data_IF_146682730864
#
_entry.id   IF_146682730864
#
_cell.length_a   1.000
_cell.length_b   1.000
_cell.length_c   1.000
_cell.angle_alpha   90.00
_cell.angle_beta   90.00
_cell.angle_gamma   90.00
#
_symmetry.space_group_name_H-M   'P 1'
#
loop_
_entity.id
_entity.type
_entity.pdbx_description
1 polymer ?
#
# COMPACT_ATOMS: atom_id res chain seq x y z
N UNK A 1 -4.62 8.38 -2.15
CA UNK A 1 -3.12 7.87 -2.30
C UNK A 1 -2.84 7.48 -0.73
N UNK A 2 -2.82 8.04 -0.15
CA UNK A 2 -2.27 7.62 1.53
C UNK A 2 -2.91 6.34 1.96
N UNK A 3 -4.60 5.76 1.87
CA UNK A 3 -5.23 4.71 1.84
C UNK A 3 -4.33 3.87 0.63
N UNK A 4 -4.39 3.63 -0.39
CA UNK A 4 -3.73 2.55 -0.58
C UNK A 4 -2.65 2.25 -0.05
N UNK A 5 -1.56 3.14 0.06
CA UNK A 5 -0.03 3.40 0.43
C UNK A 5 -0.04 2.40 1.51
N UNK A 6 -1.10 2.58 2.39
CA UNK A 6 -1.36 1.53 3.81
C UNK A 6 -1.53 0.74 4.17
N UNK A 7 -2.32 0.55 2.67
CA UNK A 7 -3.35 -0.83 2.60
C UNK A 7 -2.26 -1.84 1.47
N UNK A 8 -0.97 -1.52 1.06
CA UNK A 8 -0.31 -1.93 0.18
C UNK A 8 1.19 -2.47 1.14
N UNK A 9 1.10 -1.64 1.86
CA UNK A 9 2.24 -1.69 3.16
C UNK A 9 1.49 -2.76 4.49
N UNK A 10 0.08 -2.79 4.29
CA UNK A 10 -0.39 -4.11 5.30
C UNK A 10 -0.40 -5.25 4.66
N UNK A 11 -0.37 -5.75 3.40
CA UNK A 11 -0.83 -6.30 2.53
C UNK A 11 0.89 -7.14 2.94
N UNK A 12 2.01 -6.72 2.38
CA UNK A 12 2.67 -7.21 2.57
C UNK A 12 3.40 -7.72 3.63
N UNK A 13 2.74 -7.26 4.99
CA UNK A 13 3.12 -7.77 5.99
C UNK A 13 2.11 -8.40 6.83
N UNK A 14 0.86 -9.09 6.17
CA UNK A 14 -0.24 -9.76 6.38
C UNK A 14 -0.60 -10.92 5.48
N UNK A 15 0.33 -11.75 5.07
CA UNK A 15 0.18 -12.62 3.94
C UNK A 15 -0.52 -12.35 2.44
N UNK A 16 -0.64 -11.22 2.45
CA UNK A 16 -0.90 -10.47 1.09
C UNK A 16 -2.35 -10.40 1.30
N UNK A 17 -3.02 -10.29 2.59
CA UNK A 17 -4.70 -10.05 2.72
C UNK A 17 -4.44 -8.08 3.18
N UNK A 18 -5.47 -7.68 2.36
CA UNK A 18 -5.98 -6.02 2.50
C UNK A 18 -6.49 -6.25 4.03
N UNK A 19 -6.78 -4.91 4.90
CA UNK A 19 -7.37 -4.79 5.76
C UNK A 19 -8.76 -4.13 5.69
N UNK A 20 -9.59 -4.30 6.18
CA UNK A 20 -11.15 -4.10 6.00
C UNK A 20 -11.73 -3.08 7.03
N UNK A 21 -10.60 -3.02 8.40
CA UNK A 21 -10.89 -2.10 9.48
C UNK A 21 -9.92 -0.95 9.50
N UNK A 22 -10.81 0.33 9.47
CA UNK A 22 -10.40 1.51 10.14
C UNK A 22 -9.67 1.33 11.37
N UNK A 23 -9.77 0.94 12.03
CA UNK A 23 -8.65 0.70 13.53
C UNK A 23 -7.75 -0.10 13.27
N UNK A 24 -7.68 -0.93 13.13
CA UNK A 24 -6.57 -1.66 12.73
C UNK A 24 -5.89 -1.03 11.89
N UNK A 25 -6.40 -0.72 10.64
CA UNK A 25 -5.08 0.28 9.44
C UNK A 25 -4.57 1.27 10.31
N UNK A 26 -5.61 1.97 10.72
CA UNK A 26 -4.65 3.47 11.53
C UNK A 26 -3.83 2.84 12.20
N UNK A 27 -4.06 2.07 13.85
CA UNK A 27 -2.86 1.74 14.60
C UNK A 27 -1.81 1.12 13.54
N UNK A 28 -1.97 -0.11 12.42
CA UNK A 28 -1.01 -0.28 12.18
C UNK A 28 -0.17 0.63 11.44
N UNK A 29 -0.84 2.12 10.82
CA UNK A 29 0.22 3.05 10.28
C UNK A 29 0.86 3.75 11.05
N UNK A 30 0.53 3.59 12.87
CA UNK A 30 0.83 4.17 13.72
C UNK A 30 2.22 3.78 14.44
N UNK A 31 2.22 2.55 14.53
CA UNK A 31 2.61 1.49 15.37
C UNK A 31 3.75 0.48 14.23
N UNK A 32 3.03 0.25 12.87
CA UNK A 32 3.85 -0.66 11.82
C UNK A 32 5.28 -0.20 11.66
N UNK A 33 6.04 -0.79 11.77
CA UNK A 33 7.27 -0.58 11.14
C UNK A 33 8.02 -1.36 9.55
N UNK A 34 8.91 -0.97 8.03
CA UNK A 34 9.07 -1.37 7.25
C UNK A 34 10.54 -1.80 7.74
N UNK A 35 10.86 -3.01 7.43
CA UNK A 35 12.26 -3.85 6.88
C UNK A 35 12.81 -2.66 5.79
N UNK A 36 14.15 -2.47 5.77
CA UNK A 36 14.53 -1.08 4.97
C UNK A 36 16.04 -1.81 5.13
N UNK A 37 16.47 -2.49 4.20
CA UNK A 37 17.79 -3.56 3.92
C UNK A 37 19.15 -2.49 3.61
N UNK A 38 20.01 -2.21 4.90
CA UNK A 38 21.11 -1.33 4.60
C UNK A 38 21.70 -2.35 4.14
N UNK A 39 22.29 -1.49 2.48
CA UNK A 39 23.53 -2.40 1.47
C UNK A 39 24.93 -1.73 1.62
N UNK A 40 25.72 -2.20 2.28
CA UNK A 40 27.23 -1.97 1.66
C UNK A 40 27.61 -2.73 1.17
N UNK A 41 29.03 -2.25 0.47
CA UNK A 41 29.17 -3.14 -0.71
C UNK A 41 28.32 -3.59 -1.82
N UNK A 42 29.07 -3.78 -3.13
CA UNK A 42 28.65 -4.37 -4.18
C UNK A 42 29.45 -6.10 -4.82
N UNK A 43 29.19 -6.94 -5.36
CA UNK A 43 29.11 -8.11 -5.30
C UNK A 43 30.12 -7.39 -6.99
N UNK A 44 31.08 -8.31 -7.21
CA UNK A 44 31.90 -7.77 -8.67
C UNK A 44 31.67 -8.67 -9.81
N UNK A 45 31.55 -8.41 -10.77
CA UNK A 45 31.23 -9.25 -11.37
C UNK A 45 32.05 -10.87 -11.63
N UNK A 46 33.19 -10.63 -10.83
CA UNK A 46 33.81 -12.18 -10.77
C UNK A 46 33.01 -12.77 -9.55
N UNK A 47 32.68 -12.14 -9.07
CA UNK A 47 32.49 -13.14 -7.63
C UNK A 47 30.72 -13.09 -8.47
N UNK A 48 29.80 -12.69 -8.90
CA UNK A 48 28.71 -13.16 -9.92
C UNK A 48 28.38 -14.14 -10.37
N UNK A 49 30.13 -14.15 -11.53
CA UNK A 49 30.47 -15.17 -12.65
C UNK A 49 30.98 -16.47 -11.98
N UNK A 50 31.53 -16.62 -10.13
CA UNK A 50 31.57 -17.84 -9.71
C UNK A 50 30.25 -18.27 -9.06
N UNK A 51 29.33 -17.97 -8.94
CA UNK A 51 28.02 -18.06 -8.82
C UNK A 51 27.50 -17.51 -7.37
N UNK A 52 28.21 -16.21 -7.00
CA UNK A 52 27.75 -15.67 -5.50
C UNK A 52 26.70 -15.48 -6.17
N UNK A 53 25.59 -15.05 -5.04
CA UNK A 53 24.57 -14.29 -5.28
C UNK A 53 24.31 -13.51 -3.92
N UNK A 54 23.33 -12.44 -4.11
CA UNK A 54 23.28 -11.32 -2.68
C UNK A 54 22.91 -12.21 -1.49
N UNK A 55 21.99 -13.17 -2.03
CA UNK A 55 21.59 -14.09 -0.73
C UNK A 55 22.40 -15.17 -0.51
N UNK A 56 23.60 -15.64 -1.27
CA UNK A 56 24.64 -16.66 -0.32
C UNK A 56 25.63 -15.61 -0.07
N UNK A 57 25.97 -14.19 -0.37
CA UNK A 57 26.95 -13.34 -0.02
C UNK A 57 26.31 -12.85 1.61
N UNK A 58 25.07 -12.48 1.67
CA UNK A 58 24.33 -11.99 3.07
C UNK A 58 24.58 -13.02 3.91
N UNK A 59 24.30 -14.88 3.54
CA UNK A 59 24.13 -15.81 4.31
C UNK A 59 26.03 -15.87 5.41
N UNK A 60 27.42 -15.54 3.93
CA UNK A 60 28.38 -15.70 4.27
C UNK A 60 28.62 -15.01 5.34
N UNK A 61 28.03 -13.72 5.15
CA UNK A 61 28.59 -12.74 6.02
C UNK A 61 27.83 -12.41 7.27
N UNK A 62 26.49 -12.75 7.24
CA UNK A 62 25.61 -13.27 8.62
C UNK A 62 26.57 -14.52 9.08
N UNK A 63 26.99 -15.65 8.55
CA UNK A 63 27.84 -16.42 9.42
C UNK A 63 28.53 -16.08 10.66
N UNK A 64 29.19 -15.23 10.57
CA UNK A 64 30.43 -14.44 10.85
C UNK A 64 31.86 -14.94 10.75
N UNK A 65 31.83 -16.20 10.15
CA UNK A 65 32.77 -17.06 9.57
C UNK A 65 33.97 -16.00 8.65
N UNK A 66 35.10 -15.33 9.64
CA UNK A 66 35.82 -14.59 9.36
C UNK A 66 36.76 -15.32 8.02
N UNK A 67 37.38 -16.51 7.94
CA UNK A 67 37.62 -17.35 6.83
C UNK A 67 36.97 -17.19 5.39
N UNK A 68 35.64 -17.63 5.98
CA UNK A 68 34.83 -17.88 4.75
C UNK A 68 34.71 -16.27 4.00
N UNK A 69 34.49 -15.29 5.01
CA UNK A 69 34.33 -13.95 4.57
C UNK A 69 35.49 -13.25 3.52
N UNK A 70 36.33 -13.50 4.18
CA UNK A 70 37.69 -13.51 3.44
C UNK A 70 38.10 -14.33 1.85
N UNK A 71 37.83 -15.46 1.99
CA UNK A 71 37.88 -16.55 0.82
C UNK A 71 36.72 -16.15 -0.23
N UNK A 72 35.70 -15.20 -0.34
CA UNK A 72 34.98 -14.97 -0.93
C UNK A 72 35.06 -13.18 -1.32
N UNK A 73 36.21 -12.70 -0.56
CA UNK A 73 36.32 -11.26 -0.56
C UNK A 73 35.10 -10.14 -0.08
N UNK A 74 34.48 -10.86 0.85
CA UNK A 74 33.01 -9.83 0.99
C UNK A 74 33.44 -8.89 2.30
N UNK A 75 34.79 -8.62 2.25
CA UNK A 75 35.18 -8.04 3.98
C UNK A 75 34.34 -6.45 4.16
N UNK A 76 34.02 -6.01 2.99
CA UNK A 76 33.34 -5.08 2.76
C UNK A 76 31.46 -5.08 2.42
N UNK A 77 31.09 -5.92 2.14
CA UNK A 77 29.81 -6.86 1.90
C UNK A 77 29.08 -6.84 3.08
N UNK A 78 27.84 -6.43 3.43
CA UNK A 78 26.97 -5.91 4.43
C UNK A 78 25.68 -5.51 4.21
N UNK A 79 24.67 -5.96 4.84
CA UNK A 79 23.23 -6.81 4.54
C UNK A 79 22.88 -6.58 6.06
N UNK A 80 22.35 -5.06 6.40
CA UNK A 80 21.35 -5.09 7.75
C UNK A 80 19.78 -4.55 7.85
N UNK A 81 19.66 -5.52 8.21
CA UNK A 81 17.85 -4.97 8.06
C UNK A 81 17.65 -3.96 9.25
N UNK A 82 17.31 -2.73 9.19
CA UNK A 82 16.80 -1.62 10.21
C UNK A 82 15.29 -1.34 9.98
N UNK A 83 14.60 -1.72 10.75
CA UNK A 83 12.94 -1.23 11.34
C UNK A 83 13.07 0.29 11.10
N UNK A 84 12.75 1.16 10.44
CA UNK A 84 12.06 2.48 10.23
C UNK A 84 10.18 2.07 10.73
N UNK A 85 10.07 3.48 11.53
CA UNK A 85 8.36 3.60 11.37
C UNK A 85 7.52 3.31 10.06
N UNK A 86 6.81 2.90 9.92
CA UNK A 86 6.20 2.69 8.72
C UNK A 86 5.21 4.24 8.44
N UNK A 87 4.83 5.12 9.16
CA UNK A 87 4.63 6.47 9.51
C UNK A 87 5.82 7.16 8.94
N UNK A 88 6.55 7.32 9.16
CA UNK A 88 7.87 8.00 8.55
C UNK A 88 8.20 8.00 7.57
N UNK A 89 8.27 6.77 6.64
CA UNK A 89 8.54 6.14 5.62
C UNK A 89 7.52 6.24 4.35
N UNK A 90 6.10 6.68 4.96
CA UNK A 90 5.05 6.82 3.76
C UNK A 90 4.32 8.01 3.57
N UNK A 91 4.59 8.78 4.86
CA UNK A 91 3.90 10.17 5.19
C UNK A 91 4.90 10.96 5.89
N UNK A 92 5.86 11.42 4.87
CA UNK A 92 7.25 12.45 5.41
C UNK A 92 6.86 13.60 5.26
N UNK A 93 5.61 14.02 5.45
CA UNK A 93 5.11 15.31 5.13
C UNK A 93 4.29 16.25 6.44
N UNK A 94 4.34 17.44 6.75
CA UNK A 94 4.17 17.85 7.76
C UNK A 94 2.59 18.22 8.00
N UNK A 95 1.94 17.91 8.93
CA UNK A 95 0.43 17.34 9.39
C UNK A 95 -0.66 16.28 8.65
N UNK A 96 0.72 15.32 8.54
CA UNK A 96 -0.21 13.76 8.17
C UNK A 96 -0.55 13.33 9.56
N UNK A 97 -1.61 12.82 10.24
CA UNK A 97 -2.39 12.63 11.43
C UNK A 97 -3.38 11.33 10.72
N UNK A 98 -2.50 9.83 11.51
CA UNK A 98 -2.96 8.48 11.19
C UNK A 98 -4.76 8.51 11.17
N UNK A 99 -5.51 9.29 12.52
CA UNK A 99 -6.22 9.56 12.74
C UNK A 99 -7.60 9.74 11.02
N UNK A 100 -7.04 10.69 10.76
CA UNK A 100 -7.43 11.59 9.80
C UNK A 100 -7.61 10.56 8.47
N UNK A 101 -7.26 9.90 8.66
CA UNK A 101 -7.34 8.87 6.95
C UNK A 101 -8.27 8.53 6.60
N UNK A 102 -9.41 8.15 7.89
CA UNK A 102 -10.52 7.56 7.63
C UNK A 102 -11.50 8.59 7.32
N UNK A 103 -11.49 9.94 7.02
CA UNK A 103 -12.55 10.78 6.78
C UNK A 103 -11.97 11.48 5.41
N UNK A 104 -13.44 11.27 5.12
CA UNK A 104 -13.43 11.91 3.55
C UNK A 104 -13.54 13.66 3.40
N UNK A 105 -12.29 13.97 2.98
CA UNK A 105 -12.27 15.49 3.14
C UNK A 105 -13.61 16.35 2.52
N UNK A 106 -13.91 18.01 3.21
CA UNK A 106 -14.72 18.16 3.00
C UNK A 106 -16.22 17.87 3.32
N UNK A 107 -16.12 16.44 3.92
CA UNK A 107 -17.42 15.85 4.28
C UNK A 107 -17.74 16.29 5.44
N UNK A 108 -17.50 17.25 6.54
CA UNK A 108 -18.32 17.14 7.75
C UNK A 108 -17.67 16.23 8.61
N UNK A 109 -17.41 15.12 8.37
CA UNK A 109 -17.04 13.84 9.32
C UNK A 109 -17.73 12.60 8.66
N UNK A 110 -17.94 12.00 7.51
CA UNK A 110 -17.63 11.25 6.71
C UNK A 110 -16.76 10.53 6.70
N UNK A 111 -16.20 9.02 6.84
CA UNK A 111 -15.52 8.22 6.45
C UNK A 111 -15.29 7.38 4.91
N UNK A 112 -14.39 6.58 4.67
CA UNK A 112 -14.42 6.20 3.34
C UNK A 112 -14.86 5.10 4.06
N UNK A 113 -15.46 4.50 3.36
CA UNK A 113 -16.07 2.98 3.16
C UNK A 113 -14.96 2.13 2.38
N UNK A 114 -14.60 1.39 3.46
CA UNK A 114 -12.96 0.03 3.18
C UNK A 114 -13.75 -1.20 2.80
N UNK A 115 -13.33 -1.72 1.66
CA UNK A 115 -13.54 -3.34 1.54
C UNK A 115 -12.12 -3.96 1.16
N UNK A 116 -12.36 -5.38 1.91
CA UNK A 116 -10.89 -5.75 1.54
C UNK A 116 -12.01 -7.78 1.28
N UNK A 117 -11.54 -8.13 0.46
CA UNK A 117 -11.96 -9.83 0.56
C UNK A 117 -11.13 -10.15 -1.26
N UNK A 118 -11.11 -11.36 -0.73
CA UNK A 118 -10.46 -12.39 -1.52
C UNK A 118 -11.74 -12.86 -3.08
N UNK A 119 -10.99 -12.44 -4.29
CA UNK A 119 -11.63 -12.70 -5.41
C UNK A 119 -11.39 -14.08 -5.98
N UNK A 120 -11.55 -14.36 -6.97
CA UNK A 120 -11.34 -16.07 -8.06
C UNK A 120 -11.34 -15.15 -9.05
N UNK A 121 -10.09 -15.10 -9.75
CA UNK A 121 -9.81 -15.01 -11.03
C UNK A 121 -10.41 -15.66 -12.06
N UNK A 122 -10.57 -15.30 -13.77
CA UNK A 122 -11.20 -16.51 -14.41
C UNK A 122 -10.07 -17.51 -14.57
N UNK A 123 -8.89 -17.54 -14.39
CA UNK A 123 -8.05 -19.06 -14.46
C UNK A 123 -8.37 -19.73 -13.45
N UNK A 124 -9.36 -19.23 -12.20
CA UNK A 124 -9.12 -20.31 -11.27
C UNK A 124 -8.23 -19.39 -9.92
N UNK A 125 -7.19 -18.67 -9.56
CA UNK A 125 -6.52 -18.12 -9.00
C UNK A 125 -7.35 -17.39 -7.92
N UNK A 126 -7.07 -17.36 -6.71
CA UNK A 126 -7.27 -16.41 -5.37
C UNK A 126 -6.86 -15.43 -5.27
N UNK A 127 -6.89 -14.44 -5.37
CA UNK A 127 -5.94 -12.88 -5.36
C UNK A 127 -7.02 -12.01 -4.35
N UNK A 128 -6.57 -11.40 -3.72
CA UNK A 128 -6.81 -10.46 -2.81
C UNK A 128 -7.26 -9.48 -3.44
N UNK A 129 -8.13 -8.08 -3.22
CA UNK A 129 -8.91 -7.10 -3.79
C UNK A 129 -9.15 -6.29 -2.57
N UNK A 130 -8.69 -5.40 -2.50
CA UNK A 130 -9.63 -3.83 -2.22
C UNK A 130 -10.08 -2.98 -2.91
N UNK A 131 -11.39 -2.12 -2.05
CA UNK A 131 -11.85 -1.22 -2.69
C UNK A 131 -12.10 0.14 -1.80
N UNK A 132 -11.95 1.00 -1.79
CA UNK A 132 -12.33 2.36 -1.08
C UNK A 132 -13.13 3.56 -1.32
N UNK A 133 -13.98 3.31 -0.97
CA UNK A 133 -15.24 4.85 -1.88
C UNK A 133 -15.30 5.61 -0.84
N UNK A 134 -15.29 7.09 -1.69
CA UNK A 134 -16.20 7.95 -1.36
C UNK A 134 -17.28 8.57 -2.47
N UNK A 135 -18.44 8.59 -1.75
CA UNK A 135 -19.25 9.20 -3.13
C UNK A 135 -19.50 10.64 -2.88
N UNK A 136 -19.80 10.77 -3.97
CA UNK A 136 -19.83 12.69 -4.46
C UNK A 136 -21.01 13.47 -3.33
N UNK A 137 -21.73 12.45 -2.98
CA UNK A 137 -22.64 12.95 -1.87
C UNK A 137 -22.00 13.44 -0.29
N UNK A 138 -20.77 12.78 0.02
CA UNK A 138 -20.51 13.59 1.09
C UNK A 138 -19.12 14.39 1.15
N UNK A 139 -18.55 14.70 -0.23
CA UNK A 139 -17.54 16.36 -0.02
C UNK A 139 -18.13 17.00 -1.00
N UNK A 140 -19.46 17.08 -1.62
CA UNK A 140 -20.24 17.87 -2.10
C UNK A 140 -21.31 18.39 -1.51
N UNK A 141 -21.45 17.54 -0.34
CA UNK A 141 -22.82 18.11 0.38
C UNK A 141 -23.16 19.61 1.32
N UNK A 142 -21.82 20.32 1.64
CA UNK A 142 -21.77 21.77 1.88
C UNK A 142 -21.44 22.58 0.79
N UNK A 143 -21.92 22.17 -0.25
CA UNK A 143 -21.84 23.06 -1.75
C UNK A 143 -23.36 23.79 -1.59
N UNK A 144 -24.42 23.86 -0.64
CA UNK A 144 -25.43 24.05 -1.07
C UNK A 144 -26.59 23.26 -2.19
N UNK A 145 -27.00 24.60 -2.90
CA UNK A 145 -27.86 24.00 -4.56
C UNK A 145 -27.16 23.77 -5.10
N UNK A 146 -26.07 24.11 -5.32
CA UNK A 146 -25.49 23.74 -6.53
C UNK A 146 -24.63 22.83 -6.15
N UNK A 147 -24.40 22.16 -4.84
CA UNK A 147 -23.56 20.61 -4.64
C UNK A 147 -24.95 19.55 -4.83
N UNK A 148 -26.02 20.02 -4.67
CA UNK A 148 -27.33 18.65 -4.97
C UNK A 148 -27.14 18.44 -6.18
N UNK A 149 -27.22 19.44 -6.83
CA UNK A 149 -27.31 19.64 -8.44
C UNK A 149 -26.62 18.99 -9.18
N UNK A 150 -24.93 19.06 -9.05
CA UNK A 150 -23.95 18.37 -9.10
C UNK A 150 -23.60 16.63 -8.69
N UNK A 151 -24.30 16.78 -7.66
CA UNK A 151 -24.28 15.15 -7.22
C UNK A 151 -25.63 14.66 -8.13
N UNK A 152 -26.42 15.22 -8.38
CA UNK A 152 -27.88 14.81 -9.29
C UNK A 152 -27.08 14.54 -10.83
N UNK A 153 -26.86 15.20 -11.25
CA UNK A 153 -25.96 14.72 -12.49
C UNK A 153 -24.82 13.89 -12.60
N UNK A 154 -24.48 14.11 -11.51
CA UNK A 154 -23.28 13.11 -11.41
C UNK A 154 -23.53 11.49 -11.08
N UNK A 155 -24.70 11.53 -10.39
CA UNK A 155 -25.28 10.03 -9.89
C UNK A 155 -26.40 9.65 -11.61
N UNK A 156 -26.93 10.49 -12.27
CA UNK A 156 -27.40 10.12 -13.28
C UNK A 156 -26.38 9.72 -14.26
N UNK A 157 -25.49 10.45 -14.35
CA UNK A 157 -24.32 9.82 -15.51
C UNK A 157 -23.50 8.48 -15.08
N UNK A 158 -23.47 8.13 -13.51
CA UNK A 158 -22.68 7.30 -12.98
C UNK A 158 -24.01 6.09 -13.29
N UNK A 159 -24.97 6.19 -13.16
CA UNK A 159 -25.91 5.46 -12.90
C UNK A 159 -26.19 4.54 -14.76
N UNK A 160 -25.86 5.65 -15.65
CA UNK A 160 -25.80 5.40 -17.21
C UNK A 160 -24.91 4.41 -17.69
N UNK A 161 -23.51 4.90 -16.98
CA UNK A 161 -22.60 4.30 -17.40
C UNK A 161 -22.53 2.84 -16.61
N UNK A 162 -23.08 2.76 -15.41
CA UNK A 162 -22.62 1.38 -14.39
C UNK A 162 -21.70 1.60 -13.88
N UNK A 163 -21.27 2.83 -13.59
CA UNK A 163 -19.97 3.37 -12.71
C UNK A 163 -20.50 3.48 -11.20
N UNK A 164 -19.26 4.01 -10.37
CA UNK A 164 -19.91 4.20 -9.21
C UNK A 164 -19.66 6.12 -8.92
N UNK A 165 -21.01 6.20 -7.95
CA UNK A 165 -21.36 7.65 -8.25
C UNK A 165 -20.03 8.51 -6.96
N UNK A 166 -18.96 8.77 -7.08
CA UNK A 166 -17.96 9.40 -6.76
C UNK A 166 -16.69 8.61 -6.67
N UNK A 167 -15.30 9.39 -5.92
CA UNK A 167 -14.46 8.54 -6.03
C UNK A 167 -14.11 6.94 -5.21
N UNK A 168 -13.57 6.01 -5.99
CA UNK A 168 -13.36 4.88 -6.19
C UNK A 168 -11.90 4.05 -6.23
N UNK A 169 -11.42 3.91 -5.36
CA UNK A 169 -10.03 3.17 -5.37
C UNK A 169 -10.35 1.67 -5.23
N UNK A 170 -9.58 0.94 -5.95
CA UNK A 170 -9.98 -0.40 -6.39
C UNK A 170 -11.28 -1.09 -6.65
N UNK A 171 -11.47 -2.28 -6.91
CA UNK A 171 -13.02 -2.62 -7.00
C UNK A 171 -12.96 -4.11 -6.53
N UNK A 172 -13.42 -4.38 -5.73
CA UNK A 172 -14.25 -5.78 -4.85
C UNK A 172 -14.68 -6.68 -5.92
N UNK A 173 -15.81 -5.96 -6.30
CA UNK A 173 -17.14 -6.61 -7.30
C UNK A 173 -16.52 -7.21 -8.73
N UNK A 174 -16.58 -7.14 -10.07
CA UNK A 174 -15.73 -7.68 -11.09
C UNK A 174 -15.00 -7.72 -11.94
N UNK A 175 -14.45 -6.18 -11.29
CA UNK A 175 -13.49 -5.39 -12.28
C UNK A 175 -12.72 -5.23 -11.55
N UNK A 176 -11.31 -6.04 -12.06
CA UNK A 176 -10.11 -6.15 -11.82
C UNK A 176 -8.81 -4.81 -11.99
N UNK A 177 -8.69 -3.58 -11.47
CA UNK A 177 -7.83 -2.52 -11.90
C UNK A 177 -6.92 -2.31 -11.18
N UNK A 178 -6.50 -3.49 -10.60
CA UNK A 178 -5.32 -3.41 -9.58
C UNK A 178 -4.94 -2.01 -8.52
N UNK A 179 -5.83 -2.20 -8.10
CA UNK A 179 -6.50 -0.84 -6.86
C UNK A 179 -6.11 0.74 -7.67
N UNK A 180 -6.06 0.73 -9.31
CA UNK A 180 -6.34 1.85 -9.61
C UNK A 180 -7.23 2.96 -8.92
N UNK A 181 -7.77 4.63 -9.04
CA UNK A 181 -8.38 5.34 -8.81
C UNK A 181 -9.41 5.03 -10.26
N UNK A 182 -10.51 5.78 -10.55
CA UNK A 182 -12.12 5.67 -10.88
C UNK A 182 -11.08 6.90 -11.99
N UNK A 183 -9.99 7.92 -11.26
CA UNK A 183 -10.16 8.98 -12.22
C UNK A 183 -8.59 9.13 -12.63
N UNK A 184 -8.22 8.01 -12.58
CA UNK A 184 -6.37 7.52 -13.40
C UNK A 184 -6.72 6.90 -14.82
#
# INVERSE_FOLDING_TARGET
MEIRSAEEAYKAQHDGVYCADWSELIKFVKEGKLPVVMKQGVLTEDQMNKGLTESKAAAIVNSGDQAAIVAAGLQNFKRDTIWVSLQDSLYNYEGFEADSMRYIPYSQGDTFEIIACPNTTRSGTIIQVMECNAPDSSFLKGMGKAGKRLIYNRNEEANAKGAYPGLKIGDAGNNWNNNAGNWE
#
